data_IF_985929957509
#
_entry.id   IF_985929957509
#
_cell.length_a   1.000
_cell.length_b   1.000
_cell.length_c   1.000
_cell.angle_alpha   90.00
_cell.angle_beta   90.00
_cell.angle_gamma   90.00
#
_symmetry.space_group_name_H-M   'P 1'
#
loop_
_entity.id
_entity.type
_entity.pdbx_description
1 polymer ?
#
# COMPACT_ATOMS: atom_id res chain seq x y z
N UNK A 1 41.42 22.92 -15.79
CA UNK A 1 41.55 24.22 -15.19
C UNK A 1 40.27 25.08 -14.73
N UNK A 2 39.47 25.22 -15.70
CA UNK A 2 37.97 25.67 -15.26
C UNK A 2 37.33 24.80 -13.91
N UNK A 3 37.06 23.76 -13.89
CA UNK A 3 37.28 23.56 -12.19
C UNK A 3 37.81 23.90 -10.93
N UNK A 4 38.96 24.28 -11.18
CA UNK A 4 39.47 24.92 -9.93
C UNK A 4 39.90 26.22 -9.73
N UNK A 5 39.35 27.00 -10.74
CA UNK A 5 38.85 28.50 -10.94
C UNK A 5 37.55 28.29 -10.14
N UNK A 6 36.85 27.31 -10.54
CA UNK A 6 35.32 27.42 -9.55
C UNK A 6 35.50 26.94 -8.31
N UNK A 7 36.01 26.33 -7.90
CA UNK A 7 36.62 26.05 -6.87
C UNK A 7 37.48 27.34 -6.15
N UNK A 8 37.93 28.13 -6.56
CA UNK A 8 38.74 29.54 -5.88
C UNK A 8 40.20 28.45 -5.64
N UNK A 9 40.74 27.69 -6.16
CA UNK A 9 41.92 26.80 -5.74
C UNK A 9 43.25 27.37 -6.39
N UNK A 10 42.82 28.09 -7.33
CA UNK A 10 43.57 28.44 -8.41
C UNK A 10 43.08 29.90 -8.55
N UNK A 11 44.64 30.98 -8.53
CA UNK A 11 44.07 32.43 -8.78
C UNK A 11 44.22 32.86 -10.20
N UNK A 12 44.21 33.44 -11.31
CA UNK A 12 45.11 33.99 -12.67
C UNK A 12 45.90 35.35 -12.13
N UNK A 13 46.27 35.19 -12.52
CA UNK A 13 47.90 35.87 -12.41
C UNK A 13 47.95 36.83 -13.84
N UNK A 14 47.75 38.22 -14.12
CA UNK A 14 48.58 38.58 -15.38
C UNK A 14 49.81 38.45 -15.20
N UNK A 15 50.37 37.78 -16.49
CA UNK A 15 52.01 38.28 -16.73
C UNK A 15 52.10 38.91 -18.03
N UNK A 16 51.88 39.43 -18.43
CA UNK A 16 52.30 40.23 -19.73
C UNK A 16 51.06 39.88 -20.54
N UNK A 17 50.87 39.63 -21.53
CA UNK A 17 49.97 39.24 -22.29
C UNK A 17 49.11 37.86 -22.26
N UNK A 18 49.62 36.84 -21.33
CA UNK A 18 49.59 35.82 -20.95
C UNK A 18 48.67 35.54 -19.36
N UNK A 19 47.86 34.72 -19.44
CA UNK A 19 47.69 34.17 -18.11
C UNK A 19 47.85 33.37 -17.52
N UNK A 20 48.81 33.68 -16.41
CA UNK A 20 49.12 32.18 -15.73
C UNK A 20 48.30 32.09 -14.56
N UNK A 21 48.51 30.82 -13.78
CA UNK A 21 47.33 30.54 -12.64
C UNK A 21 48.19 29.87 -11.68
N UNK A 22 48.02 31.15 -10.42
CA UNK A 22 49.12 30.46 -9.06
C UNK A 22 47.82 29.64 -8.23
N UNK A 23 48.72 28.73 -7.94
CA UNK A 23 48.20 27.79 -6.09
C UNK A 23 47.84 28.75 -5.56
N UNK A 24 46.30 28.65 -4.50
CA UNK A 24 45.79 29.49 -3.83
C UNK A 24 47.01 28.50 -2.52
N UNK A 25 47.53 29.23 -1.28
CA UNK A 25 48.26 28.86 -0.76
C UNK A 25 47.70 27.94 0.45
N UNK A 26 48.27 26.94 0.86
CA UNK A 26 47.44 25.54 1.59
C UNK A 26 46.76 26.09 2.51
N UNK A 27 46.94 26.82 3.93
CA UNK A 27 46.41 27.56 4.44
C UNK A 27 44.89 27.68 4.23
N UNK A 28 44.75 28.76 3.08
CA UNK A 28 43.22 28.71 2.36
C UNK A 28 42.50 27.99 2.45
N UNK A 29 43.12 26.82 1.94
CA UNK A 29 42.52 25.71 1.39
C UNK A 29 41.91 24.85 2.62
N UNK A 30 42.68 25.03 3.84
CA UNK A 30 41.80 24.59 4.84
C UNK A 30 40.67 25.64 5.07
N UNK A 31 40.87 27.26 5.25
CA UNK A 31 39.84 28.11 5.50
C UNK A 31 38.71 27.48 4.92
N UNK A 32 38.92 27.52 3.55
CA UNK A 32 37.35 27.58 2.76
C UNK A 32 37.00 25.71 2.85
N UNK A 33 37.47 24.71 3.17
CA UNK A 33 36.72 23.60 3.60
C UNK A 33 36.23 23.84 4.84
N UNK A 34 37.04 24.68 6.07
CA UNK A 34 35.95 25.27 7.37
C UNK A 34 34.88 26.12 6.78
N UNK A 35 34.63 26.70 5.67
CA UNK A 35 33.74 27.95 5.86
C UNK A 35 32.74 26.66 5.14
N UNK A 36 33.07 25.83 4.16
CA UNK A 36 31.93 25.03 3.54
C UNK A 36 31.31 24.07 4.88
N UNK A 37 31.99 23.77 5.95
CA UNK A 37 31.35 22.72 6.91
C UNK A 37 30.75 23.88 7.25
N UNK A 38 30.29 25.01 8.09
CA UNK A 38 29.71 25.70 8.47
C UNK A 38 28.99 26.23 7.40
N UNK A 39 28.47 26.46 6.53
CA UNK A 39 27.64 26.55 5.52
C UNK A 39 26.49 25.00 5.48
N UNK A 40 27.26 23.90 5.45
CA UNK A 40 26.70 22.67 5.37
C UNK A 40 25.98 22.37 6.77
N UNK A 41 26.81 22.90 7.99
CA UNK A 41 25.92 22.70 9.20
C UNK A 41 24.71 23.92 9.67
N UNK A 42 24.63 25.16 8.77
CA UNK A 42 24.20 25.88 8.97
C UNK A 42 22.39 25.53 8.01
N UNK A 43 22.50 24.93 6.66
CA UNK A 43 21.71 24.46 6.29
C UNK A 43 21.09 23.25 6.51
N UNK A 44 21.66 22.40 7.48
CA UNK A 44 21.15 20.93 8.04
C UNK A 44 20.64 21.73 9.51
N UNK A 45 20.93 22.44 9.93
CA UNK A 45 20.13 23.51 11.06
C UNK A 45 19.14 24.02 10.45
N UNK A 46 18.88 24.70 9.51
CA UNK A 46 17.62 25.54 8.84
C UNK A 46 16.84 24.11 8.55
N UNK A 47 17.07 23.32 8.11
CA UNK A 47 16.39 22.27 7.11
C UNK A 47 15.75 21.43 8.58
N UNK A 48 16.41 21.03 9.63
CA UNK A 48 15.58 20.57 10.81
C UNK A 48 15.10 21.41 11.97
N UNK A 49 15.21 23.48 11.55
CA UNK A 49 13.99 23.95 11.88
C UNK A 49 12.62 24.05 11.15
N UNK A 50 12.75 23.64 9.70
CA UNK A 50 11.69 23.18 8.63
C UNK A 50 10.95 22.19 9.07
N UNK A 51 11.94 21.02 9.45
CA UNK A 51 11.16 19.82 9.94
C UNK A 51 10.46 19.44 11.06
N UNK A 52 10.59 20.59 11.99
CA UNK A 52 10.32 20.41 13.54
C UNK A 52 8.73 21.38 13.54
N UNK A 53 8.61 21.91 12.25
CA UNK A 53 7.26 22.19 11.90
C UNK A 53 6.40 21.20 11.68
N UNK A 54 6.35 19.91 12.58
CA UNK A 54 5.73 18.91 12.29
C UNK A 54 4.67 18.89 11.38
N UNK A 55 5.47 18.24 10.10
CA UNK A 55 4.13 17.58 9.02
C UNK A 55 3.70 16.11 9.68
N UNK A 56 2.47 16.65 9.90
CA UNK A 56 1.53 15.51 10.58
C UNK A 56 1.37 14.40 9.48
N UNK A 57 1.86 14.67 8.73
CA UNK A 57 1.91 13.89 7.16
C UNK A 57 3.30 14.05 6.41
N UNK A 58 4.21 13.11 6.07
CA UNK A 58 4.78 13.12 5.14
C UNK A 58 4.45 11.52 4.04
N UNK A 59 4.73 12.10 2.39
CA UNK A 59 4.93 11.59 1.53
C UNK A 59 5.79 11.34 0.49
N UNK A 60 6.11 9.89 0.25
CA UNK A 60 7.33 9.40 -0.08
C UNK A 60 6.87 8.54 -1.58
N UNK A 61 7.60 8.66 -3.09
CA UNK A 61 7.24 8.50 -4.09
C UNK A 61 8.75 6.78 -4.65
N UNK A 62 8.31 5.99 -4.15
CA UNK A 62 9.75 4.98 -4.51
C UNK A 62 9.24 4.05 -5.67
N UNK A 63 10.32 4.63 -7.27
CA UNK A 63 9.38 4.08 -8.21
C UNK A 63 10.73 2.76 -8.94
N UNK A 64 10.30 1.96 -9.42
CA UNK A 64 10.68 0.71 -10.22
C UNK A 64 11.35 -0.20 -8.92
N UNK A 65 11.63 -1.64 -9.47
CA UNK A 65 11.63 -2.74 -8.83
C UNK A 65 12.74 -2.65 -7.82
N UNK A 66 13.88 -2.01 -7.52
CA UNK A 66 15.38 -2.21 -7.56
C UNK A 66 15.08 -1.04 -5.82
N UNK A 67 14.28 -0.09 -6.45
CA UNK A 67 14.20 0.96 -5.40
C UNK A 67 13.28 0.56 -4.41
N UNK A 68 12.08 -0.54 -4.83
CA UNK A 68 10.92 -0.94 -3.99
C UNK A 68 11.22 -2.04 -3.22
N UNK A 69 11.93 -2.63 -3.67
CA UNK A 69 12.88 -3.81 -3.19
C UNK A 69 13.70 -3.68 -2.03
N UNK A 70 14.37 -2.40 -1.58
CA UNK A 70 15.18 -1.88 -0.73
C UNK A 70 14.37 -1.38 0.14
N UNK A 71 13.53 -0.39 -0.37
CA UNK A 71 12.83 0.27 0.72
C UNK A 71 11.73 -0.91 1.60
N UNK A 72 11.57 -1.94 1.13
CA UNK A 72 10.57 -3.08 1.92
C UNK A 72 11.60 -3.72 2.63
N UNK A 73 12.68 -3.63 2.05
CA UNK A 73 13.82 -4.81 3.18
C UNK A 73 14.34 -3.24 4.52
N UNK A 74 14.48 -2.43 4.29
CA UNK A 74 14.76 -1.53 4.90
C UNK A 74 13.63 -1.40 5.73
N UNK A 75 12.49 -1.23 5.41
CA UNK A 75 11.59 -1.14 6.39
C UNK A 75 10.87 -2.31 7.17
N UNK A 76 11.07 -3.38 6.91
CA UNK A 76 11.42 -4.61 7.60
C UNK A 76 12.32 -4.54 8.49
N UNK A 77 13.38 -4.29 8.24
CA UNK A 77 14.49 -4.14 9.68
C UNK A 77 14.42 -3.07 10.25
N UNK A 78 13.91 -2.04 9.77
CA UNK A 78 13.43 -0.77 10.96
C UNK A 78 12.47 -0.91 11.65
N UNK A 79 11.46 -2.11 11.50
CA UNK A 79 10.36 -2.17 12.16
C UNK A 79 10.82 -3.07 13.66
N UNK A 80 9.80 -2.62 14.47
CA UNK A 80 9.98 -3.14 16.13
C UNK A 80 8.85 -4.51 15.71
N UNK A 81 9.68 -4.86 16.99
CA UNK A 81 9.47 -6.77 16.85
C UNK A 81 7.60 -6.50 17.43
N UNK A 82 7.44 -7.43 16.80
CA UNK A 82 5.75 -7.95 16.80
C UNK A 82 4.53 -6.80 16.82
N UNK A 83 5.45 -6.33 15.36
CA UNK A 83 4.71 -5.43 14.74
C UNK A 83 3.84 -5.90 13.76
N UNK A 84 2.42 -5.74 13.85
CA UNK A 84 1.57 -5.91 13.01
C UNK A 84 1.50 -5.25 11.86
N UNK A 85 1.47 -6.17 10.37
CA UNK A 85 0.81 -5.39 9.09
C UNK A 85 -0.53 -5.74 8.19
N UNK A 86 -1.09 -5.15 8.32
CA UNK A 86 -2.51 -5.44 7.33
C UNK A 86 -2.75 -4.78 6.11
N UNK A 87 -3.03 -5.85 5.16
CA UNK A 87 -2.83 -6.07 3.49
C UNK A 87 -4.38 -6.18 3.37
N UNK A 88 -4.77 -5.06 2.15
CA UNK A 88 -6.13 -4.73 1.20
C UNK A 88 -5.55 -4.97 0.09
N UNK A 89 -6.09 -6.08 -0.62
CA UNK A 89 -5.44 -5.82 -2.31
C UNK A 89 -5.68 -7.55 -2.59
N UNK A 90 -5.42 -7.32 -3.97
CA UNK A 90 -5.28 -8.62 -4.78
C UNK A 90 -4.13 -8.75 -5.46
N UNK A 91 -2.98 -8.42 -5.49
CA UNK A 91 -1.65 -8.59 -6.23
C UNK A 91 -0.44 -8.89 -5.41
N UNK A 92 -0.81 -9.98 -4.71
CA UNK A 92 0.49 -10.70 -3.99
C UNK A 92 1.65 -11.28 -5.18
N UNK A 93 0.83 -11.73 -6.29
CA UNK A 93 2.08 -12.51 -7.37
C UNK A 93 2.81 -11.23 -8.18
N UNK A 94 2.35 -10.25 -7.78
CA UNK A 94 2.77 -8.98 -8.51
C UNK A 94 4.27 -8.21 -7.37
N UNK A 95 3.58 -8.57 -6.59
CA UNK A 95 4.04 -8.24 -5.55
C UNK A 95 5.90 -9.02 -5.33
N UNK A 96 5.21 -10.77 -5.02
CA UNK A 96 6.90 -11.87 -4.96
C UNK A 96 7.37 -11.13 -6.48
N UNK A 97 6.77 -10.94 -7.70
CA UNK A 97 7.72 -10.93 -8.83
C UNK A 97 8.36 -9.51 -8.64
N UNK A 98 8.10 -8.21 -7.95
CA UNK A 98 8.73 -7.40 -7.85
C UNK A 98 10.23 -7.65 -6.86
N UNK A 99 9.69 -8.45 -5.63
CA UNK A 99 10.75 -8.75 -4.49
C UNK A 99 11.76 -9.59 -5.18
N UNK A 100 11.60 -10.66 -5.81
CA UNK A 100 12.74 -11.52 -6.36
C UNK A 100 13.56 -12.13 -5.62
N UNK A 101 14.81 -11.52 -6.25
CA UNK A 101 16.18 -12.07 -5.37
C UNK A 101 15.98 -11.12 -3.93
N UNK A 102 15.27 -10.24 -3.64
CA UNK A 102 15.00 -9.58 -2.01
C UNK A 102 14.43 -10.35 -1.40
N UNK A 103 13.28 -10.98 -2.02
CA UNK A 103 12.36 -11.99 -1.43
C UNK A 103 13.19 -12.86 -0.34
N UNK A 104 14.14 -13.53 -0.40
CA UNK A 104 14.44 -13.80 1.06
C UNK A 104 14.57 -13.67 2.06
N UNK A 105 15.81 -12.74 1.67
CA UNK A 105 16.16 -11.48 3.42
C UNK A 105 14.88 -11.02 3.80
N UNK A 106 14.25 -10.43 3.00
CA UNK A 106 12.55 -9.43 3.27
C UNK A 106 11.85 -10.67 4.34
N UNK A 107 11.93 -12.26 3.44
CA UNK A 107 11.32 -13.29 4.80
C UNK A 107 11.59 -13.38 6.05
N UNK A 108 13.33 -13.56 6.17
CA UNK A 108 14.21 -14.09 6.91
C UNK A 108 13.44 -12.87 8.41
N UNK A 109 13.66 -10.86 7.81
CA UNK A 109 13.69 -10.12 8.96
C UNK A 109 12.23 -10.30 9.17
N UNK A 110 10.85 -10.39 8.70
CA UNK A 110 9.56 -10.80 8.87
C UNK A 110 9.67 -11.41 9.66
N UNK A 111 10.18 -12.70 9.51
CA UNK A 111 10.25 -13.80 10.86
C UNK A 111 10.80 -13.49 11.87
N UNK A 112 12.50 -12.62 11.75
CA UNK A 112 12.93 -12.11 13.12
C UNK A 112 12.48 -11.54 13.85
N UNK A 113 11.44 -10.47 13.18
CA UNK A 113 10.89 -9.45 13.64
C UNK A 113 9.74 -9.95 14.45
N UNK A 114 9.18 -11.33 13.97
CA UNK A 114 7.74 -11.76 14.33
C UNK A 114 6.99 -11.40 14.11
N UNK A 115 6.98 -10.44 12.99
CA UNK A 115 5.72 -9.68 12.18
C UNK A 115 4.81 -10.35 11.68
N UNK A 116 3.72 -9.48 11.98
CA UNK A 116 2.57 -10.44 12.47
C UNK A 116 1.59 -10.10 10.83
N UNK A 117 1.14 -10.65 10.11
CA UNK A 117 0.44 -10.20 8.71
C UNK A 117 -1.27 -10.77 9.00
N UNK A 118 -1.95 -9.66 8.52
CA UNK A 118 -3.26 -9.99 8.55
C UNK A 118 -3.65 -9.47 6.71
N UNK A 119 -4.28 -10.37 5.96
CA UNK A 119 -4.51 -10.48 5.13
C UNK A 119 -5.98 -10.65 4.56
N UNK A 120 -6.48 -9.06 3.68
CA UNK A 120 -7.76 -9.55 2.64
C UNK A 120 -7.54 -9.43 1.33
N UNK A 121 -8.19 -10.29 0.73
CA UNK A 121 -7.43 -10.80 -0.75
C UNK A 121 -8.55 -11.40 -1.34
N UNK A 122 -8.12 -11.29 -2.34
CA UNK A 122 -9.25 -11.95 -3.58
C UNK A 122 -9.49 -13.97 -3.91
N UNK A 123 -10.42 -14.15 -4.21
CA UNK A 123 -10.57 -15.34 -4.35
C UNK A 123 -9.78 -16.41 -4.73
N UNK A 124 -8.89 -15.45 -5.77
CA UNK A 124 -8.31 -16.47 -6.58
C UNK A 124 -6.54 -16.12 -6.13
N UNK A 125 -6.32 -15.61 -4.84
CA UNK A 125 -5.33 -15.79 -3.97
C UNK A 125 -5.33 -16.67 -3.04
N UNK A 126 -6.78 -17.07 -2.53
CA UNK A 126 -6.63 -18.21 -1.46
C UNK A 126 -5.79 -19.12 -1.40
N UNK A 127 -5.40 -19.88 -2.38
CA UNK A 127 -4.13 -20.90 -2.72
C UNK A 127 -3.07 -20.10 -2.12
N UNK A 128 -2.41 -18.47 -2.32
CA UNK A 128 -1.48 -18.31 -1.84
C UNK A 128 -1.37 -17.95 -0.22
N UNK A 129 -2.24 -18.47 0.09
CA UNK A 129 -3.06 -18.37 1.44
C UNK A 129 -2.09 -19.51 2.26
N UNK A 130 -2.47 -20.73 1.70
CA UNK A 130 -1.96 -21.74 1.93
C UNK A 130 -0.48 -21.94 2.15
N UNK A 131 0.89 -21.28 1.12
CA UNK A 131 1.93 -21.23 1.28
C UNK A 131 2.07 -20.42 2.12
N UNK A 132 1.76 -19.32 2.81
CA UNK A 132 1.94 -18.27 3.66
C UNK A 132 1.27 -18.74 4.92
N UNK A 133 0.48 -19.48 4.97
CA UNK A 133 0.44 -20.50 6.35
C UNK A 133 1.40 -21.54 7.20
N UNK A 134 2.11 -22.30 5.96
CA UNK A 134 3.06 -22.76 6.23
C UNK A 134 4.95 -22.14 6.54
N UNK A 135 4.80 -20.78 5.96
CA UNK A 135 5.97 -20.11 6.56
C UNK A 135 5.97 -19.27 7.12
N UNK A 136 4.79 -18.69 7.60
CA UNK A 136 4.71 -17.61 8.50
C UNK A 136 3.37 -17.84 9.70
N UNK A 137 3.96 -18.64 11.04
CA UNK A 137 3.23 -19.15 12.04
C UNK A 137 2.37 -17.61 12.56
N UNK A 138 2.26 -16.29 11.97
CA UNK A 138 1.23 -15.56 12.44
C UNK A 138 0.68 -15.02 11.12
N UNK A 139 0.74 -15.10 10.34
CA UNK A 139 -0.80 -15.13 9.00
C UNK A 139 -2.05 -15.28 8.39
N UNK A 140 -2.58 -14.79 8.53
CA UNK A 140 -3.90 -14.33 8.79
C UNK A 140 -4.49 -13.87 7.66
N UNK A 141 -5.18 -14.81 6.43
CA UNK A 141 -6.00 -14.57 5.35
C UNK A 141 -6.93 -14.46 5.42
N UNK A 142 -8.05 -13.48 4.79
CA UNK A 142 -9.56 -13.35 4.41
C UNK A 142 -9.64 -13.44 2.50
N UNK A 143 -10.52 -14.34 2.57
CA UNK A 143 -11.37 -13.79 1.29
C UNK A 143 -12.50 -12.92 0.94
N UNK A 144 -11.78 -11.60 0.34
CA UNK A 144 -13.34 -10.75 0.00
C UNK A 144 -13.52 -11.13 -1.43
N UNK A 145 -14.93 -11.71 -1.43
CA UNK A 145 -15.87 -11.82 -2.97
C UNK A 145 -16.08 -10.77 -3.31
N UNK A 146 -15.68 -10.51 -4.71
CA UNK A 146 -15.62 -9.87 -5.53
C UNK A 146 -14.53 -8.17 -5.16
N UNK A 147 -13.84 -8.56 -4.94
CA UNK A 147 -12.88 -7.79 -4.74
C UNK A 147 -12.34 -7.36 -5.98
N UNK A 148 -11.82 -6.61 -6.56
CA UNK A 148 -11.02 -6.97 -7.95
C UNK A 148 -10.11 -6.87 -8.06
N UNK A 149 -9.65 -7.91 -9.22
CA UNK A 149 -8.23 -8.13 -9.71
C UNK A 149 -7.15 -6.85 -9.64
N UNK A 150 -6.62 -6.67 -8.85
CA UNK A 150 -6.11 -5.35 -8.72
C UNK A 150 -4.73 -5.28 -8.68
N UNK A 151 -4.63 -4.06 -9.63
CA UNK A 151 -3.13 -3.38 -10.31
C UNK A 151 -2.33 -2.59 -8.64
N UNK A 152 -3.60 -2.59 -7.77
CA UNK A 152 -3.21 -1.99 -6.41
C UNK A 152 -3.64 -2.63 -5.34
N UNK A 153 -2.26 -2.39 -4.48
CA UNK A 153 -2.32 -3.40 -3.45
C UNK A 153 -1.97 -2.24 -1.86
N UNK A 154 -3.06 -2.41 -1.13
CA UNK A 154 -2.70 -1.30 0.29
C UNK A 154 -1.97 -1.89 1.51
N UNK A 155 -0.96 -1.12 1.95
CA UNK A 155 -0.61 -2.30 3.34
C UNK A 155 -0.59 -0.87 4.02
N UNK A 156 -0.76 -1.56 5.17
CA UNK A 156 -1.10 -0.76 6.56
C UNK A 156 0.24 -0.90 7.69
N UNK A 157 1.67 -0.46 8.43
CA UNK A 157 2.12 -0.92 8.94
C UNK A 157 2.80 0.49 10.05
N UNK A 158 3.63 0.88 10.84
CA UNK A 158 4.17 1.35 11.97
C UNK A 158 3.13 2.87 11.44
N UNK A 159 2.24 3.21 11.83
CA UNK A 159 2.09 4.83 11.28
C UNK A 159 1.97 4.80 10.26
N UNK A 160 2.13 4.00 8.86
CA UNK A 160 2.40 4.38 7.49
C UNK A 160 1.48 3.50 6.73
N UNK A 161 0.82 4.24 5.60
CA UNK A 161 0.42 4.15 4.15
C UNK A 161 0.96 3.76 3.24
N UNK A 162 0.64 2.69 2.84
CA UNK A 162 1.65 2.44 1.49
C UNK A 162 0.80 2.23 -0.03
N UNK A 163 0.90 2.13 -0.62
CA UNK A 163 -0.12 1.70 -1.88
C UNK A 163 0.76 1.14 -2.89
N UNK A 164 0.67 0.38 -3.43
CA UNK A 164 1.57 -0.65 -4.45
C UNK A 164 1.00 -0.42 -5.54
N UNK A 165 1.32 0.04 -7.02
CA UNK A 165 0.48 0.05 -7.75
C UNK A 165 2.00 -0.70 -8.92
N UNK A 166 1.48 -1.81 -9.44
CA UNK A 166 1.63 -2.92 -10.57
C UNK A 166 2.17 -2.33 -11.98
N UNK A 167 2.20 -1.19 -12.05
CA UNK A 167 2.15 -0.39 -13.24
C UNK A 167 4.32 -1.10 -13.73
N UNK A 168 3.83 -0.24 -15.41
CA UNK A 168 5.81 -0.19 -15.38
C UNK A 168 6.25 0.78 -15.74
N UNK A 169 7.38 1.40 -15.06
CA UNK A 169 7.57 0.73 -14.04
C UNK A 169 6.64 1.02 -12.90
N UNK A 170 6.70 -0.54 -11.87
CA UNK A 170 6.08 -0.36 -10.69
C UNK A 170 6.06 0.74 -9.60
N UNK A 171 5.08 1.31 -9.10
CA UNK A 171 5.61 3.02 -8.00
C UNK A 171 5.04 2.20 -6.82
N UNK A 172 4.91 2.68 -5.71
CA UNK A 172 4.74 2.59 -4.07
C UNK A 172 4.63 4.10 -3.67
N UNK A 173 3.47 4.61 -3.43
CA UNK A 173 3.29 5.35 -2.49
C UNK A 173 3.27 5.36 -1.37
N UNK A 174 4.00 6.23 -0.84
CA UNK A 174 4.09 5.91 1.49
C UNK A 174 3.65 7.29 1.66
N UNK A 175 2.73 7.15 2.48
CA UNK A 175 2.12 7.95 3.41
C UNK A 175 2.85 8.03 4.71
N UNK A 176 3.29 8.55 5.25
CA UNK A 176 3.29 8.68 6.84
C UNK A 176 2.51 9.76 7.28
N UNK A 177 1.51 8.90 8.17
CA UNK A 177 0.57 9.90 9.06
C UNK A 177 -0.13 9.12 9.51
N UNK A 178 -0.16 8.63 11.10
CA UNK A 178 -1.08 8.39 12.45
C UNK A 178 -2.25 7.79 11.95
N UNK A 179 -2.87 9.29 12.02
CA UNK A 179 -4.15 9.61 11.86
C UNK A 179 -5.09 8.84 10.07
N UNK A 180 -3.87 8.80 9.41
CA UNK A 180 -4.19 8.34 7.99
C UNK A 180 -4.03 6.98 7.92
N UNK A 181 -3.40 6.19 9.06
CA UNK A 181 -3.27 5.36 9.36
C UNK A 181 -4.16 4.15 10.04
N UNK A 182 -4.75 4.91 11.15
CA UNK A 182 -5.16 4.46 11.81
C UNK A 182 -6.78 4.33 10.93
N UNK A 183 -7.21 5.65 10.52
CA UNK A 183 -8.29 5.49 9.41
C UNK A 183 -8.62 4.09 8.50
N UNK A 184 -7.59 4.06 7.96
CA UNK A 184 -7.23 2.96 6.93
C UNK A 184 -6.79 1.35 7.84
N UNK A 185 -6.68 1.59 9.13
CA UNK A 185 -7.29 0.34 9.89
C UNK A 185 -8.47 -0.23 10.00
N UNK A 186 -9.00 1.21 10.58
CA UNK A 186 -10.34 1.15 11.14
C UNK A 186 -11.33 0.56 9.69
N UNK A 187 -10.71 1.12 8.64
CA UNK A 187 -11.75 0.64 7.04
C UNK A 187 -11.25 -0.70 6.76
N UNK A 188 -9.75 -1.49 7.23
CA UNK A 188 -9.54 -2.97 7.09
C UNK A 188 -10.66 -3.15 8.17
N UNK A 189 -10.41 -3.56 9.21
CA UNK A 189 -11.45 -3.93 10.23
C UNK A 189 -12.79 -4.05 10.09
N UNK A 190 -13.43 -3.29 9.36
CA UNK A 190 -14.95 -3.17 9.21
C UNK A 190 -14.86 -4.22 8.02
N UNK A 191 -13.80 -4.23 6.82
CA UNK A 191 -13.96 -5.33 6.08
C UNK A 191 -13.53 -6.78 6.33
N UNK A 192 -13.07 -6.87 7.43
CA UNK A 192 -12.84 -7.94 8.27
C UNK A 192 -14.19 -8.36 9.00
N UNK A 193 -14.67 -7.81 9.27
CA UNK A 193 -16.45 -7.92 9.83
C UNK A 193 -17.66 -8.19 9.08
N UNK A 194 -17.39 -8.08 7.84
CA UNK A 194 -18.68 -7.97 7.28
C UNK A 194 -18.48 -9.47 6.37
N UNK A 195 -18.45 -10.33 7.20
CA UNK A 195 -19.08 -12.21 6.70
C UNK A 195 -18.09 -11.79 5.41
N UNK A 196 -16.85 -12.88 5.99
CA UNK A 196 -16.47 -14.30 4.82
C UNK A 196 -16.23 -15.36 5.19
N UNK A 197 -16.95 -15.95 4.14
CA UNK A 197 -17.27 -17.19 3.68
C UNK A 197 -15.38 -17.94 3.65
N UNK A 198 -14.64 -19.09 4.66
CA UNK A 198 -13.36 -19.34 4.44
C UNK A 198 -12.32 -19.18 5.80
N UNK A 199 -12.86 -19.11 6.71
CA UNK A 199 -11.38 -19.49 7.54
C UNK A 199 -10.32 -20.67 7.44
N UNK A 200 -9.55 -20.89 6.86
CA UNK A 200 -9.04 -22.54 6.64
C UNK A 200 -8.83 -22.66 8.26
N UNK A 201 -9.58 -23.28 8.93
CA UNK A 201 -9.11 -23.70 10.20
C UNK A 201 -7.73 -24.46 10.57
N UNK A 202 -7.31 -23.33 11.55
CA UNK A 202 -5.66 -23.39 11.96
C UNK A 202 -5.56 -25.48 11.52
N UNK A 203 -4.41 -25.62 11.76
CA UNK A 203 -4.01 -27.22 11.63
C UNK A 203 -3.82 -27.57 12.80
N UNK A 204 -4.36 -27.11 13.95
CA UNK A 204 -4.33 -27.69 15.23
C UNK A 204 -6.23 -27.67 15.21
N UNK A 205 -6.71 -27.19 14.34
CA UNK A 205 -8.25 -27.31 14.47
C UNK A 205 -8.60 -28.42 13.43
N UNK A 206 -7.32 -29.43 12.87
CA UNK A 206 -7.80 -30.71 11.75
C UNK A 206 -7.88 -31.65 12.72
N UNK A 207 -6.63 -31.43 13.78
CA UNK A 207 -6.65 -32.79 14.82
C UNK A 207 -7.44 -33.64 15.59
N UNK A 208 -8.80 -32.97 15.31
CA UNK A 208 -10.14 -32.95 16.27
C UNK A 208 -11.26 -32.99 15.91
N UNK A 209 -11.12 -33.18 14.36
CA UNK A 209 -12.16 -32.98 13.20
C UNK A 209 -12.14 -34.62 12.95
N UNK A 210 -13.08 -35.76 13.62
CA UNK A 210 -13.35 -37.26 13.69
C UNK A 210 -14.34 -36.97 12.23
N UNK A 211 -13.71 -36.98 11.16
CA UNK A 211 -14.70 -37.75 10.07
C UNK A 211 -15.14 -39.13 11.01
N UNK A 212 -16.36 -39.41 11.06
CA UNK A 212 -17.06 -40.69 11.09
C UNK A 212 -17.01 -41.07 9.95
N UNK A 213 -16.75 -42.26 9.53
CA UNK A 213 -16.85 -43.22 8.67
C UNK A 213 -18.26 -43.40 8.33
N UNK A 214 -18.89 -42.84 6.96
CA UNK A 214 -20.07 -43.52 6.94
C UNK A 214 -20.44 -44.99 7.11
N UNK A 215 -21.81 -45.20 8.22
CA UNK A 215 -22.35 -46.77 7.68
C UNK A 215 -23.62 -46.19 7.50
N UNK A 216 -24.44 -46.63 6.14
CA UNK A 216 -25.71 -46.80 5.81
C UNK A 216 -26.05 -46.44 4.18
N UNK A 217 -25.58 -47.77 3.40
CA UNK A 217 -26.31 -48.19 2.25
C UNK A 217 -27.63 -48.65 2.96
N UNK A 218 -28.43 -47.95 2.70
CA UNK A 218 -30.46 -48.20 2.33
C UNK A 218 -30.34 -49.05 1.28
N UNK A 219 -30.76 -49.87 0.92
CA UNK A 219 -31.31 -51.04 0.07
C UNK A 219 -32.52 -50.10 -0.47
N UNK A 220 -32.70 -49.57 -1.40
CA UNK A 220 -34.46 -49.18 -1.76
C UNK A 220 -35.13 -50.04 -2.28
N UNK A 221 -35.70 -50.83 -1.51
CA UNK A 221 -37.25 -51.69 -2.23
C UNK A 221 -38.17 -50.74 -2.80
N UNK A 222 -39.03 -51.26 -3.78
CA UNK A 222 -39.57 -51.09 -4.88
C UNK A 222 -40.94 -50.23 -3.67
N UNK A 223 -42.17 -49.39 -4.24
CA UNK A 223 -43.37 -49.55 -4.22
C UNK A 223 -43.51 -47.95 -2.99
N UNK A 224 -44.01 -46.56 -3.83
CA UNK A 224 -44.96 -46.00 -3.31
C UNK A 224 -45.05 -44.37 -4.03
N UNK A 225 -45.79 -44.65 -5.01
CA UNK A 225 -45.93 -42.79 -5.42
C UNK A 225 -46.44 -42.10 -4.05
N UNK A 226 -46.00 -41.07 -4.01
CA UNK A 226 -46.75 -40.13 -3.41
C UNK A 226 -46.39 -38.52 -3.74
N UNK A 227 -46.61 -37.80 -4.33
CA UNK A 227 -47.04 -36.39 -4.60
C UNK A 227 -46.32 -35.72 -3.69
N UNK A 228 -45.25 -35.07 -4.78
CA UNK A 228 -44.17 -34.22 -4.43
C UNK A 228 -45.01 -33.03 -4.82
N UNK A 229 -45.55 -32.04 -3.43
CA UNK A 229 -46.06 -30.32 -3.59
C UNK A 229 -44.79 -29.94 -3.15
N UNK A 230 -44.37 -29.01 -4.06
CA UNK A 230 -43.53 -28.22 -3.82
C UNK A 230 -43.94 -26.66 -3.63
N UNK A 231 -43.76 -26.45 -2.41
CA UNK A 231 -44.34 -24.89 -2.00
C UNK A 231 -43.06 -24.13 -2.14
N UNK A 232 -43.11 -23.50 -3.19
CA UNK A 232 -41.81 -22.04 -3.27
C UNK A 232 -42.30 -21.10 -2.80
N UNK A 233 -41.70 -20.97 -1.35
CA UNK A 233 -41.70 -19.83 -0.73
C UNK A 233 -41.25 -17.83 -1.30
N UNK A 234 -41.70 -17.93 -2.33
CA UNK A 234 -40.94 -16.15 -2.80
C UNK A 234 -41.42 -15.11 -1.32
N UNK A 235 -39.91 -14.74 -1.14
CA UNK A 235 -40.16 -13.34 -0.49
C UNK A 235 -39.86 -12.39 -1.13
N UNK A 236 -40.91 -11.72 -1.84
CA UNK A 236 -40.49 -10.31 -2.14
C UNK A 236 -40.70 -9.14 -0.77
N UNK A 237 -39.50 -9.13 -0.70
CA UNK A 237 -39.39 -7.44 0.86
C UNK A 237 -39.16 -6.92 -0.06
N UNK A 238 -40.25 -5.67 -0.32
CA UNK A 238 -40.51 -4.56 -0.34
C UNK A 238 -39.78 -3.37 0.60
N UNK A 239 -38.82 -2.80 0.06
CA UNK A 239 -38.05 -1.94 1.02
C UNK A 239 -38.84 -0.27 0.71
N UNK A 240 -39.82 0.28 1.69
CA UNK A 240 -40.46 1.34 1.56
C UNK A 240 -38.90 1.91 2.19
N UNK A 241 -38.20 2.77 1.94
CA UNK A 241 -37.21 3.81 2.35
C UNK A 241 -37.91 5.62 2.60
N UNK A 242 -38.65 5.94 3.50
CA UNK A 242 -39.08 6.77 3.96
C UNK A 242 -37.53 8.07 4.38
N UNK A 243 -37.34 8.73 4.17
CA UNK A 243 -36.71 9.77 4.11
C UNK A 243 -37.42 10.53 5.11
N UNK A 244 -36.49 10.96 6.32
CA UNK A 244 -36.86 12.28 6.76
C UNK A 244 -36.53 13.71 6.49
N UNK A 245 -37.50 14.49 5.99
CA UNK A 245 -37.29 15.86 5.49
C UNK A 245 -36.91 16.55 7.26
N UNK A 246 -35.12 16.97 6.94
CA UNK A 246 -35.03 17.37 8.39
C UNK A 246 -34.41 18.93 7.53
N UNK A 247 -35.43 20.27 7.83
CA UNK A 247 -35.01 21.62 7.59
C UNK A 247 -33.95 22.15 8.40
N UNK A 248 -32.73 22.66 7.93
CA UNK A 248 -31.99 23.32 9.34
C UNK A 248 -31.31 24.33 8.02
N UNK A 249 -31.06 25.90 8.26
CA UNK A 249 -30.81 26.31 7.60
C UNK A 249 -29.40 26.70 8.04
N UNK A 250 -28.67 26.90 7.11
CA UNK A 250 -27.04 27.68 6.96
C UNK A 250 -26.72 28.10 6.04
N UNK A 251 -26.04 29.30 6.05
CA UNK A 251 -25.84 30.55 4.96
C UNK A 251 -24.92 29.90 3.66
N UNK A 252 -25.03 30.45 2.83
CA UNK A 252 -24.45 29.89 1.41
C UNK A 252 -22.96 30.17 1.25
N UNK A 253 -22.43 28.58 1.07
CA UNK A 253 -21.35 28.53 0.49
C UNK A 253 -21.14 29.16 -1.01
N UNK A 254 -20.44 29.63 -1.34
CA UNK A 254 -20.41 30.01 -2.68
C UNK A 254 -19.70 28.87 -3.88
N UNK A 255 -20.72 27.85 -4.17
CA UNK A 255 -20.66 26.79 -5.34
C UNK A 255 -19.75 27.37 -6.38
N UNK A 256 -19.03 26.56 -7.24
CA UNK A 256 -18.12 26.89 -8.37
C UNK A 256 -20.04 27.06 -9.47
N UNK A 257 -20.34 27.56 -10.51
CA UNK A 257 -21.36 27.21 -11.74
C UNK A 257 -21.43 25.68 -11.88
N UNK A 258 -22.67 25.03 -12.31
CA UNK A 258 -22.86 23.96 -12.88
C UNK A 258 -22.01 23.95 -14.34
N UNK A 259 -21.16 22.59 -14.38
CA UNK A 259 -21.31 21.92 -16.14
C UNK A 259 -22.37 21.66 -16.80
N UNK A 260 -22.35 22.25 -17.80
CA UNK A 260 -23.44 22.27 -18.52
C UNK A 260 -22.71 21.16 -19.33
N UNK A 261 -23.72 19.84 -19.59
CA UNK A 261 -23.33 18.94 -20.93
C UNK A 261 -24.13 19.17 -21.83
N UNK A 262 -23.26 19.48 -23.35
CA UNK A 262 -24.18 19.85 -24.47
C UNK A 262 -23.81 18.40 -24.84
N UNK A 263 -24.96 17.41 -25.17
CA UNK A 263 -24.80 16.11 -25.83
C UNK A 263 -25.20 16.70 -27.26
N UNK A 264 -23.87 16.54 -28.40
CA UNK A 264 -24.37 17.19 -29.83
C UNK A 264 -24.52 16.06 -30.38
N UNK A 265 -25.16 15.72 -31.03
CA UNK A 265 -25.61 14.38 -31.65
C UNK A 265 -25.36 14.19 -33.15
N UNK A 266 -24.21 14.14 -33.65
CA UNK A 266 -23.66 13.71 -34.93
C UNK A 266 -23.51 12.27 -35.05
N UNK A 267 -23.96 11.08 -36.01
CA UNK A 267 -24.47 10.39 -36.20
C UNK A 267 -22.95 9.29 -35.46
N UNK A 268 -23.63 8.15 -34.90
CA UNK A 268 -22.76 6.88 -34.78
C UNK A 268 -21.57 6.54 -33.92
N UNK A 269 -21.12 7.40 -33.59
CA UNK A 269 -20.22 6.52 -32.36
C UNK A 269 -20.10 7.93 -31.45
N UNK A 270 -20.21 7.54 -30.15
CA UNK A 270 -19.80 8.26 -28.66
C UNK A 270 -18.34 8.08 -28.49
N UNK A 271 -17.84 9.26 -28.71
CA UNK A 271 -16.54 9.15 -27.55
C UNK A 271 -16.55 10.69 -26.52
N UNK A 272 -15.86 10.21 -25.35
CA UNK A 272 -16.25 11.05 -24.53
C UNK A 272 -14.67 12.04 -24.51
N UNK A 273 -14.08 13.12 -24.55
CA UNK A 273 -13.10 13.59 -24.63
C UNK A 273 -13.63 14.29 -23.20
N UNK A 274 -12.24 14.11 -22.03
CA UNK A 274 -12.22 14.90 -21.21
C UNK A 274 -11.23 16.12 -21.42
N UNK A 275 -11.47 17.38 -21.06
CA UNK A 275 -10.70 18.68 -20.89
C UNK A 275 -10.46 18.92 -19.46
#
# INVERSE_FOLDING_TARGET
MNKLLELGLVEPIEHGKQKKYKAVAPNQIEKLARHKIIEAEDIVRELNTFSTIGHEQDFEVVQGERAIQKFEVERARSAPPETTQYFIGGGSEHFLRIMDEAYPEYAALIKERKIASQYIGAEHEAQMAQFYDKEQKKFEFRVLTNLPKGLVNVMIMNETLSFYTYANPPILYVVKSKLIAESYKRFFDMLKGRDVLYSPLSASERDHVVFLPTFGVIPITSHSARTLCLKSARRTSVIETRLPTFLGSLAPFNAPAPFTLTATHLGGLRCFMWN
#
